data_IF_480108788282
#
_entry.id   IF_480108788282
#
_cell.length_a   1.000
_cell.length_b   1.000
_cell.length_c   1.000
_cell.angle_alpha   90.00
_cell.angle_beta   90.00
_cell.angle_gamma   90.00
#
_symmetry.space_group_name_H-M   'P 1'
#
loop_
_entity.id
_entity.type
_entity.pdbx_description
1 polymer ?
#
# COMPACT_ATOMS: atom_id res chain seq x y z
N UNK A 1 49.73 6.30 -35.88
CA UNK A 1 49.95 5.42 -34.85
C UNK A 1 49.19 6.30 -33.59
N UNK A 2 49.04 7.21 -34.24
CA UNK A 2 47.34 8.33 -33.10
C UNK A 2 46.52 7.96 -33.20
N UNK A 3 45.36 7.53 -34.26
CA UNK A 3 44.83 6.90 -34.40
C UNK A 3 44.01 5.66 -33.71
N UNK A 4 44.51 5.33 -33.52
CA UNK A 4 44.49 3.74 -32.92
C UNK A 4 44.31 4.09 -31.01
N UNK A 5 44.96 5.29 -30.22
CA UNK A 5 45.13 5.21 -29.25
C UNK A 5 43.34 5.87 -29.36
N UNK A 6 43.29 6.91 -29.77
CA UNK A 6 41.56 8.02 -29.94
C UNK A 6 40.59 6.35 -29.87
N UNK A 7 40.57 5.45 -31.32
CA UNK A 7 39.94 4.26 -31.37
C UNK A 7 39.65 3.57 -29.95
N UNK A 8 40.41 3.59 -29.34
CA UNK A 8 40.69 2.60 -28.07
C UNK A 8 40.01 2.97 -26.80
N UNK A 9 40.69 4.53 -26.58
CA UNK A 9 39.80 5.67 -25.40
C UNK A 9 38.41 5.33 -25.85
N UNK A 10 37.63 5.48 -27.08
CA UNK A 10 36.25 5.49 -26.79
C UNK A 10 35.92 3.81 -27.36
N UNK A 11 36.17 3.24 -27.29
CA UNK A 11 35.57 2.03 -27.14
C UNK A 11 35.89 1.55 -25.69
N UNK A 12 37.33 2.21 -24.74
CA UNK A 12 36.91 1.80 -23.38
C UNK A 12 36.00 2.68 -22.79
N UNK A 13 35.89 4.21 -23.04
CA UNK A 13 34.77 4.96 -22.52
C UNK A 13 33.34 4.46 -22.76
N UNK A 14 32.82 3.46 -23.85
CA UNK A 14 31.65 3.07 -24.36
C UNK A 14 31.58 1.89 -23.55
N UNK A 15 32.34 0.64 -22.98
CA UNK A 15 32.50 -0.21 -22.41
C UNK A 15 32.31 0.26 -20.61
N UNK A 16 32.35 1.38 -20.30
CA UNK A 16 32.28 2.08 -19.00
C UNK A 16 31.28 2.53 -18.69
N UNK A 17 30.65 3.20 -20.06
CA UNK A 17 29.07 3.28 -20.10
C UNK A 17 28.33 2.37 -19.41
N UNK A 18 28.56 1.34 -20.35
CA UNK A 18 27.48 -0.02 -20.52
C UNK A 18 27.54 -0.76 -18.69
N UNK A 19 28.93 -0.76 -18.25
CA UNK A 19 29.14 -1.57 -16.79
C UNK A 19 28.37 -0.84 -15.82
N UNK A 20 28.35 0.32 -15.92
CA UNK A 20 27.99 0.78 -14.80
C UNK A 20 25.82 1.37 -15.12
N UNK A 21 24.92 0.32 -15.83
CA UNK A 21 23.88 0.24 -15.86
C UNK A 21 23.20 -1.04 -15.75
N UNK A 22 24.30 -1.43 -14.50
CA UNK A 22 23.55 -3.03 -13.62
C UNK A 22 23.90 -3.30 -12.12
N UNK A 23 23.18 -2.18 -11.50
CA UNK A 23 22.89 -2.21 -10.16
C UNK A 23 21.38 -2.44 -10.05
N UNK A 24 21.11 -4.02 -10.06
CA UNK A 24 20.27 -4.36 -9.42
C UNK A 24 20.42 -5.25 -8.34
N UNK A 25 19.83 -4.92 -7.16
CA UNK A 25 18.82 -6.31 -6.69
C UNK A 25 18.14 -5.31 -4.93
N UNK A 26 17.05 -5.35 -5.03
CA UNK A 26 16.04 -5.34 -4.46
C UNK A 26 16.06 -4.28 -2.89
N UNK A 27 15.54 -3.29 -2.94
CA UNK A 27 14.59 -3.15 -1.89
C UNK A 27 13.40 -2.50 -2.76
N UNK A 28 12.63 -3.68 -3.10
CA UNK A 28 11.24 -3.35 -3.21
C UNK A 28 10.38 -4.55 -2.10
N UNK A 29 10.79 -3.36 -0.80
CA UNK A 29 9.71 -4.31 0.45
C UNK A 29 8.76 -3.65 0.06
N UNK A 30 7.84 -3.97 -0.87
CA UNK A 30 6.25 -4.10 -0.05
C UNK A 30 6.08 -4.65 1.43
N UNK A 31 6.27 -3.01 1.80
CA UNK A 31 4.98 -3.05 2.82
C UNK A 31 3.31 -3.53 2.84
N UNK A 32 3.30 -4.86 1.67
CA UNK A 32 2.00 -5.50 2.68
C UNK A 32 1.98 -5.14 3.60
N UNK A 33 1.33 -3.45 4.17
CA UNK A 33 0.30 -3.48 5.09
C UNK A 33 -0.70 -4.18 4.78
N UNK A 34 -1.22 -5.59 5.57
CA UNK A 34 -1.79 -6.78 5.30
C UNK A 34 -3.25 -6.04 5.11
N UNK A 35 -3.61 -5.51 3.44
CA UNK A 35 -4.68 -4.55 3.74
C UNK A 35 -6.10 -5.20 3.75
N UNK A 36 -6.65 -4.80 4.83
CA UNK A 36 -7.77 -5.84 5.83
C UNK A 36 -8.50 -5.86 4.53
N UNK A 37 -8.67 -7.23 4.19
CA UNK A 37 -8.93 -8.08 3.07
C UNK A 37 -10.74 -7.56 2.63
N UNK A 38 -11.45 -6.90 3.02
CA UNK A 38 -12.50 -6.45 2.55
C UNK A 38 -12.62 -5.32 3.27
N UNK A 39 -12.41 -3.99 2.53
CA UNK A 39 -13.13 -2.56 3.02
C UNK A 39 -14.41 -2.57 2.96
N UNK A 40 -15.35 -3.41 5.00
CA UNK A 40 -16.70 -3.18 4.47
C UNK A 40 -16.60 -1.73 5.12
N UNK A 41 -17.73 -1.17 4.17
CA UNK A 41 -18.65 0.56 4.59
C UNK A 41 -17.51 1.75 5.45
N UNK A 42 -18.12 2.61 5.82
CA UNK A 42 -17.86 3.98 5.90
C UNK A 42 -16.83 3.76 6.97
N UNK A 43 -15.47 4.11 7.22
CA UNK A 43 -14.79 4.64 8.30
C UNK A 43 -15.07 5.26 9.23
N UNK A 44 -15.22 5.30 10.68
CA UNK A 44 -15.48 5.95 11.52
C UNK A 44 -14.46 5.67 13.09
N UNK A 45 -14.52 7.00 13.69
CA UNK A 45 -13.36 6.63 15.05
C UNK A 45 -13.95 6.76 16.41
N UNK A 46 -13.76 6.12 16.83
CA UNK A 46 -14.33 6.36 18.39
C UNK A 46 -12.94 6.10 19.47
N UNK A 47 -12.98 7.59 20.45
CA UNK A 47 -12.11 7.54 21.88
C UNK A 47 -12.87 6.14 22.45
N UNK A 48 -12.02 4.97 23.17
CA UNK A 48 -12.11 4.34 23.94
C UNK A 48 -11.78 4.80 25.34
N UNK A 49 -12.64 4.61 26.09
CA UNK A 49 -12.48 5.01 28.23
C UNK A 49 -12.11 3.82 28.52
N UNK A 50 -12.17 2.69 27.99
CA UNK A 50 -11.46 1.69 28.90
C UNK A 50 -10.35 0.90 28.17
N UNK A 51 -9.91 1.37 26.67
CA UNK A 51 -8.62 1.53 26.29
C UNK A 51 -7.18 2.44 26.30
N UNK A 52 -8.15 3.58 26.71
CA UNK A 52 -7.71 4.80 26.79
C UNK A 52 -7.05 6.02 25.61
N UNK A 53 -7.72 5.12 24.35
CA UNK A 53 -7.34 4.93 22.78
C UNK A 53 -8.35 5.80 21.65
N UNK A 54 -7.66 6.31 20.78
CA UNK A 54 -8.68 5.88 19.39
C UNK A 54 -8.66 4.56 18.54
N UNK A 55 -10.47 4.01 18.57
CA UNK A 55 -10.12 3.34 17.33
C UNK A 55 -10.99 3.22 16.51
N UNK A 56 -10.53 2.62 15.57
CA UNK A 56 -11.09 2.73 14.10
C UNK A 56 -12.16 1.66 14.10
N UNK A 57 -13.25 1.85 13.37
CA UNK A 57 -14.70 1.37 13.37
C UNK A 57 -15.32 1.36 11.96
N UNK A 58 -15.65 0.21 10.96
CA UNK A 58 -16.18 0.35 9.98
C UNK A 58 -17.93 0.49 9.89
N UNK A 59 -18.28 1.29 9.63
CA UNK A 59 -20.12 1.05 9.65
C UNK A 59 -20.51 0.78 7.92
N UNK A 60 -21.14 -0.05 7.83
CA UNK A 60 -22.30 -0.16 6.45
C UNK A 60 -23.38 -0.23 7.28
N UNK A 61 -24.12 1.12 5.86
CA UNK A 61 -25.61 0.79 6.26
C UNK A 61 -26.14 0.21 5.16
N UNK A 62 -27.75 -0.04 5.26
CA UNK A 62 -28.38 -1.19 4.32
C UNK A 62 -28.39 -0.03 2.90
N UNK A 63 -28.52 -0.55 1.83
CA UNK A 63 -28.54 -0.47 0.35
C UNK A 63 -29.34 0.60 0.67
N UNK A 64 -29.20 2.21 -0.16
CA UNK A 64 -30.26 3.24 -0.07
C UNK A 64 -31.31 3.22 -0.63
N UNK A 65 -31.58 1.91 -1.59
CA UNK A 65 -33.21 2.43 -1.99
C UNK A 65 -34.40 1.64 -0.81
N UNK A 66 -33.75 1.99 0.66
CA UNK A 66 -34.98 1.38 1.55
C UNK A 66 -34.46 1.96 2.62
N UNK A 67 -33.17 3.02 2.82
CA UNK A 67 -32.79 3.17 3.99
C UNK A 67 -33.78 4.59 4.63
N UNK A 68 -34.48 4.43 5.52
CA UNK A 68 -35.00 5.18 6.39
C UNK A 68 -34.10 6.09 7.71
N UNK A 69 -34.15 6.79 8.15
CA UNK A 69 -33.37 7.49 9.11
C UNK A 69 -34.31 7.03 10.52
N UNK A 70 -35.53 7.25 10.11
CA UNK A 70 -36.45 6.81 11.63
C UNK A 70 -36.91 5.63 11.76
N UNK A 71 -36.53 4.69 10.92
CA UNK A 71 -36.50 3.00 11.20
C UNK A 71 -35.64 2.51 11.92
N UNK A 72 -35.41 1.86 13.03
CA UNK A 72 -34.27 0.98 13.76
C UNK A 72 -34.21 -0.40 12.50
N UNK A 73 -32.61 -0.46 12.47
CA UNK A 73 -32.48 -1.69 12.01
C UNK A 73 -31.40 -2.89 13.27
N UNK A 74 -31.32 -3.97 12.62
CA UNK A 74 -30.56 -4.82 13.46
C UNK A 74 -29.20 -4.41 13.22
N UNK A 75 -28.60 -4.79 14.37
CA UNK A 75 -26.89 -4.59 14.52
C UNK A 75 -25.91 -5.91 14.32
N UNK A 76 -25.21 -5.77 13.05
CA UNK A 76 -24.57 -7.25 12.99
C UNK A 76 -22.91 -6.91 13.69
N UNK A 77 -22.34 -7.06 14.68
CA UNK A 77 -20.87 -6.72 14.67
C UNK A 77 -20.02 -7.76 14.42
N UNK A 78 -18.98 -7.55 13.40
CA UNK A 78 -17.98 -8.15 12.82
C UNK A 78 -16.65 -8.23 12.90
N UNK A 79 -16.05 -9.17 13.88
CA UNK A 79 -14.68 -9.31 14.27
C UNK A 79 -13.91 -9.87 13.13
N UNK A 80 -12.67 -9.31 13.07
CA UNK A 80 -11.48 -10.17 12.33
C UNK A 80 -11.15 -11.24 13.34
N UNK A 81 -10.58 -12.01 12.55
CA UNK A 81 -9.72 -13.27 13.47
C UNK A 81 -8.35 -13.34 13.28
N UNK A 82 -7.80 -13.55 14.49
CA UNK A 82 -6.42 -13.18 14.62
C UNK A 82 -6.02 -14.07 13.65
N UNK A 83 -4.19 -14.01 13.31
CA UNK A 83 -3.71 -14.91 12.67
C UNK A 83 -2.68 -16.38 13.59
#
# INVERSE_FOLDING_TARGET
MQTDRKRKVYLTLLVAAITVGTATDALAQSTEESSFAVQIGRSDSLYSNILQEWRNVWIQKPNSAGFDEHQKYPVLYVLDGSV
#
